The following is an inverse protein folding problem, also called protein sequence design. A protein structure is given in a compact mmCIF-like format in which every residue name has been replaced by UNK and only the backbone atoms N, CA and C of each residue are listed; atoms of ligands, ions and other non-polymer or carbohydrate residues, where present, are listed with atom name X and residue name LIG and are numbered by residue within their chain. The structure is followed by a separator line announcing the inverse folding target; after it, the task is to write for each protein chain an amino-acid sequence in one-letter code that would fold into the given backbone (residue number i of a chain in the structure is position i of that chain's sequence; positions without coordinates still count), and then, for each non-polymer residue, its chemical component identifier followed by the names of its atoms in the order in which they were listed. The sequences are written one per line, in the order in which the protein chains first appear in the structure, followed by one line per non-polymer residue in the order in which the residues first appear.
data_IF_051459030920
#
_entry.id   IF_051459030920
#
_cell.length_a   1.000
_cell.length_b   1.000
_cell.length_c   1.000
_cell.angle_alpha   90.00
_cell.angle_beta   90.00
_cell.angle_gamma   90.00
#
_symmetry.space_group_name_H-M   'P 1'
#
loop_
_entity.id
_entity.type
_entity.pdbx_description
1 polymer ?
#
# COMPACT_ATOMS: atom_id res chain seq x y z
N UNK A 1 -4.87 26.29 2.57
CA UNK A 1 -4.62 24.61 3.34
C UNK A 1 -5.19 23.54 2.79
N UNK A 2 -4.43 22.79 2.62
CA UNK A 2 -4.95 21.25 1.65
C UNK A 2 -5.66 20.20 2.68
N UNK A 3 -7.17 20.33 2.12
CA UNK A 3 -7.71 19.45 3.35
C UNK A 3 -7.78 17.71 3.20
N UNK A 4 -6.92 17.50 2.05
CA UNK A 4 -6.34 16.18 2.83
C UNK A 4 -5.26 16.35 3.79
N UNK A 5 -4.29 17.18 3.89
CA UNK A 5 -3.14 17.16 4.85
C UNK A 5 -4.08 17.56 6.43
N UNK A 6 -4.97 18.28 6.23
CA UNK A 6 -5.48 18.72 8.16
C UNK A 6 -6.48 17.32 8.35
N UNK A 7 -6.46 16.59 7.44
CA UNK A 7 -7.48 15.28 8.11
C UNK A 7 -6.85 14.32 8.87
N UNK A 8 -7.38 14.27 10.01
CA UNK A 8 -6.85 13.32 11.09
C UNK A 8 -6.53 11.87 10.33
N UNK A 9 -5.96 11.19 11.33
CA UNK A 9 -5.55 9.84 10.69
C UNK A 9 -5.48 9.52 12.20
N UNK A 10 -7.01 8.31 12.54
CA UNK A 10 -7.26 7.33 13.31
C UNK A 10 -5.89 6.42 13.56
N UNK A 11 -5.18 6.31 14.44
CA UNK A 11 -4.63 4.96 14.61
C UNK A 11 -5.29 3.78 15.28
N UNK A 12 -5.35 2.28 14.91
CA UNK A 12 -6.16 1.43 15.23
C UNK A 12 -4.86 0.86 16.57
N UNK A 13 -5.69 -0.07 17.42
CA UNK A 13 -5.07 -0.08 18.52
C UNK A 13 -3.90 -1.11 18.48
N UNK A 14 -3.80 -2.00 17.06
CA UNK A 14 -2.64 -2.94 16.74
C UNK A 14 -2.11 -2.32 15.84
N UNK A 15 -1.87 -1.10 15.58
CA UNK A 15 -0.69 -0.07 15.20
C UNK A 15 -0.31 0.68 15.91
N UNK A 16 1.95 0.60 16.01
CA UNK A 16 2.78 1.50 16.64
C UNK A 16 2.99 2.16 15.56
N UNK A 17 2.95 3.26 15.69
CA UNK A 17 4.07 4.59 15.01
C UNK A 17 5.08 5.02 15.71
N UNK A 18 5.94 5.09 15.15
CA UNK A 18 6.87 5.58 15.66
C UNK A 18 7.96 6.64 14.48
N UNK A 19 8.77 7.71 15.11
CA UNK A 19 9.36 8.74 15.00
C UNK A 19 10.55 8.72 15.30
N UNK A 20 11.70 8.63 13.80
CA UNK A 20 13.13 8.65 14.49
C UNK A 20 14.05 9.39 13.46
N UNK A 21 14.48 10.94 13.81
CA UNK A 21 15.15 11.68 12.87
C UNK A 21 14.24 11.67 11.30
N UNK A 22 13.45 11.82 11.22
CA UNK A 22 12.33 11.89 10.00
C UNK A 22 12.25 10.48 9.51
N UNK A 23 11.96 9.59 9.89
CA UNK A 23 12.13 8.22 9.92
C UNK A 23 11.14 7.92 10.16
N UNK A 24 9.83 7.73 9.99
CA UNK A 24 8.45 7.47 10.53
C UNK A 24 8.49 5.83 9.98
N UNK A 25 8.35 5.01 11.40
CA UNK A 25 7.65 3.69 11.10
C UNK A 25 6.28 3.01 11.57
N UNK A 26 5.94 2.30 10.64
CA UNK A 26 4.36 2.08 11.29
C UNK A 26 4.32 0.33 11.33
N UNK A 27 3.99 -0.18 12.47
CA UNK A 27 3.79 -1.64 12.85
C UNK A 27 2.89 -1.44 13.07
N UNK A 28 2.15 -2.84 12.12
CA UNK A 28 1.00 -3.60 12.52
C UNK A 28 1.04 -4.99 12.11
N UNK A 29 -0.32 -5.57 12.91
CA UNK A 29 -0.24 -7.27 12.43
C UNK A 29 0.01 -8.21 11.20
N UNK A 30 0.08 -7.33 9.98
CA UNK A 30 0.17 -7.75 8.80
C UNK A 30 1.81 -7.12 8.16
N UNK A 31 2.19 -6.26 8.90
CA UNK A 31 3.50 -6.22 8.63
C UNK A 31 4.34 -5.17 9.31
N UNK A 32 5.67 -4.23 8.78
CA UNK A 32 5.90 -3.03 9.09
C UNK A 32 6.67 -2.36 8.12
N UNK A 33 5.80 -1.50 7.73
CA UNK A 33 6.53 -0.29 6.28
C UNK A 33 6.96 0.99 7.21
N UNK A 34 8.26 1.92 6.78
CA UNK A 34 8.75 2.60 6.86
C UNK A 34 8.80 4.07 6.04
N UNK A 35 9.00 5.28 6.11
CA UNK A 35 8.67 6.34 5.39
C UNK A 35 9.74 7.48 6.05
N UNK A 36 10.43 7.92 5.00
CA UNK A 36 11.04 9.37 4.95
C UNK A 36 10.34 10.09 4.81
N UNK A 37 10.14 11.35 5.90
CA UNK A 37 9.56 12.64 5.53
C UNK A 37 10.76 13.76 5.35
N UNK A 38 10.27 14.82 4.76
CA UNK A 38 10.91 15.69 4.87
C UNK A 38 11.18 16.77 6.05
N UNK A 39 12.15 17.84 6.36
CA UNK A 39 12.21 18.62 6.88
C UNK A 39 11.30 19.31 7.13
N UNK A 40 10.64 19.74 8.10
CA UNK A 40 9.46 20.96 8.71
C UNK A 40 8.17 19.92 8.43
N UNK A 41 7.93 18.97 7.81
CA UNK A 41 6.77 18.24 8.37
C UNK A 41 6.69 17.28 9.93
N UNK A 42 6.30 17.75 10.62
CA UNK A 42 5.94 16.91 12.47
C UNK A 42 4.86 16.29 12.17
N UNK A 43 4.96 15.39 12.96
CA UNK A 43 4.09 14.27 13.42
C UNK A 43 3.37 14.80 14.91
N UNK A 44 2.14 14.80 15.05
CA UNK A 44 1.89 14.58 16.89
C UNK A 44 0.56 13.54 16.75
N UNK A 45 0.80 12.86 17.65
CA UNK A 45 0.19 11.82 18.01
C UNK A 45 -0.40 11.63 19.08
N UNK A 46 -1.80 11.96 19.33
CA UNK A 46 -2.73 12.05 20.97
C UNK A 46 -3.81 11.39 20.67
N UNK A 47 -4.10 10.58 21.96
CA UNK A 47 -5.15 9.31 21.93
C UNK A 47 -5.67 8.64 20.75
N UNK A 48 -4.79 7.56 20.33
CA UNK A 48 -4.85 7.30 19.11
C UNK A 48 -5.33 7.68 17.65
N UNK A 49 -4.89 9.20 17.56
CA UNK A 49 -5.15 9.64 16.77
C UNK A 49 -3.71 11.01 16.04
N UNK A 50 -3.32 10.78 14.91
CA UNK A 50 -1.63 11.16 14.03
C UNK A 50 -2.45 12.29 13.26
N UNK A 51 -1.84 13.49 13.78
CA UNK A 51 -2.01 14.26 12.72
C UNK A 51 -0.29 14.86 12.35
N UNK A 52 -0.41 16.17 10.91
CA UNK A 52 0.63 16.03 10.57
C UNK A 52 0.86 17.91 10.56
N UNK A 53 1.67 18.09 10.99
CA UNK A 53 1.86 19.92 10.87
C UNK A 53 2.61 20.03 9.81
N UNK A 54 2.83 21.43 9.49
CA UNK A 54 3.84 22.05 8.75
C UNK A 54 4.30 23.17 9.10
N UNK A 55 5.24 23.52 9.19
CA UNK A 55 5.47 24.52 9.20
C UNK A 55 5.89 26.27 8.96
N UNK A 56 4.70 26.67 7.93
CA UNK A 56 4.11 27.15 6.56
C UNK A 56 3.28 27.08 5.81
N UNK A 57 2.79 28.13 4.74
CA UNK A 57 1.69 28.30 3.96
C UNK A 57 2.18 28.01 2.71
N UNK A 58 3.67 27.53 2.64
CA UNK A 58 3.89 27.93 1.16
C UNK A 58 3.39 26.56 0.45
N UNK A 59 3.75 26.45 -0.75
CA UNK A 59 3.14 26.11 -1.83
C UNK A 59 3.58 24.16 -1.75
N UNK A 60 4.97 24.43 -1.82
CA UNK A 60 5.32 23.43 -1.08
C UNK A 60 5.64 22.45 -0.16
N UNK A 61 5.37 23.00 1.09
CA UNK A 61 4.74 22.91 2.75
C UNK A 61 3.30 22.03 2.69
N UNK A 62 2.83 22.77 1.61
CA UNK A 62 0.96 21.96 1.52
C UNK A 62 1.19 21.26 0.35
N UNK A 63 2.01 20.28 -0.14
CA UNK A 63 1.91 19.99 -1.04
C UNK A 63 2.69 18.34 -0.56
N UNK A 64 3.67 18.74 0.23
CA UNK A 64 4.36 17.78 0.98
C UNK A 64 3.72 17.23 2.27
N UNK A 65 2.56 18.22 2.76
CA UNK A 65 1.95 17.25 3.74
C UNK A 65 0.81 16.84 3.31
N UNK A 66 0.03 17.19 2.37
CA UNK A 66 -0.73 16.55 1.66
C UNK A 66 -0.47 15.15 1.62
N UNK A 67 0.93 15.25 0.35
CA UNK A 67 1.70 13.70 0.25
C UNK A 67 1.92 12.87 1.41
N UNK A 68 2.38 13.36 2.44
CA UNK A 68 3.02 12.83 3.38
C UNK A 68 1.74 11.58 4.21
N UNK A 69 0.64 12.84 4.47
CA UNK A 69 -0.81 12.41 5.09
C UNK A 69 -1.47 11.41 4.50
N UNK A 70 -1.37 11.05 3.12
CA UNK A 70 -1.77 9.91 2.47
C UNK A 70 -0.66 8.84 2.75
N UNK A 71 0.44 9.37 2.47
CA UNK A 71 1.29 7.62 2.24
C UNK A 71 1.25 7.15 4.09
N UNK A 72 1.26 8.13 5.08
CA UNK A 72 1.51 7.58 6.17
C UNK A 72 -0.26 6.29 6.42
N UNK A 73 -1.10 7.21 5.92
CA UNK A 73 -2.63 6.71 6.10
C UNK A 73 -2.78 5.48 5.66
N UNK A 74 -1.76 4.95 4.17
CA UNK A 74 -2.11 4.06 3.47
C UNK A 74 -0.94 3.26 4.17
N UNK A 75 0.46 3.73 4.65
CA UNK A 75 0.84 2.69 5.67
C UNK A 75 0.06 1.86 7.23
N UNK A 76 -0.60 3.06 8.06
CA UNK A 76 -1.70 2.78 8.67
C UNK A 76 -2.67 1.67 8.15
N UNK A 77 -3.46 1.68 7.32
CA UNK A 77 -4.38 0.80 6.36
C UNK A 77 -4.02 -0.43 6.29
N UNK A 78 -2.54 -0.28 5.41
CA UNK A 78 -2.01 -1.81 5.00
C UNK A 78 -1.42 -3.01 6.11
N UNK A 79 -0.74 -2.15 7.10
CA UNK A 79 -0.03 -2.34 8.15
C UNK A 79 -1.44 -3.21 9.10
N UNK A 80 -2.50 -3.02 9.07
CA UNK A 80 -3.50 -3.29 9.94
C UNK A 80 -4.69 -4.11 9.09
N UNK A 81 -5.08 -4.02 8.35
CA UNK A 81 -6.05 -4.62 7.24
C UNK A 81 -5.24 -4.97 5.90
N UNK A 82 -4.19 -4.23 5.42
CA UNK A 82 -4.18 -4.73 4.11
C UNK A 82 -4.43 -4.59 3.10
N UNK A 83 -4.24 -4.74 1.92
CA UNK A 83 -4.56 -3.88 0.59
C UNK A 83 -5.04 -5.55 -0.27
N UNK A 84 -6.25 -5.68 -0.73
CA UNK A 84 -6.26 -6.96 -1.79
C UNK A 84 -7.09 -6.50 -3.09
N UNK A 85 -6.51 -6.75 -4.06
CA UNK A 85 -6.79 -6.13 -5.62
C UNK A 85 -7.25 -7.68 -6.40
N UNK A 86 -8.38 -7.50 -6.71
CA UNK A 86 -8.62 -8.58 -7.99
C UNK A 86 -8.32 -8.37 -8.98
N UNK A 87 -7.73 -8.84 -10.22
CA UNK A 87 -7.38 -8.40 -11.90
C UNK A 87 -7.89 -9.95 -12.32
N UNK A 88 -9.39 -9.51 -13.27
CA UNK A 88 -9.86 -10.37 -14.23
C UNK A 88 -8.99 -10.73 -15.82
N UNK A 89 -8.82 -11.52 -15.83
CA UNK A 89 -7.99 -11.86 -17.19
C UNK A 89 -9.04 -12.10 -18.11
N UNK A 90 -9.27 -10.95 -19.10
CA UNK A 90 -10.54 -11.21 -19.76
C UNK A 90 -9.97 -11.58 -21.52
N UNK A 91 -9.78 -12.62 -22.39
CA UNK A 91 -9.46 -13.29 -23.21
C UNK A 91 -9.66 -14.36 -23.82
N UNK A 92 -9.86 -15.47 -24.98
CA UNK A 92 -9.86 -16.17 -25.43
C UNK A 92 -8.49 -17.28 -25.12
N UNK A 93 -8.47 -18.16 -24.44
CA UNK A 93 -6.96 -18.87 -23.91
C UNK A 93 -6.48 -18.47 -23.13
N UNK A 94 -7.07 -17.33 -22.35
CA UNK A 94 -5.52 -16.67 -21.37
C UNK A 94 -5.96 -17.56 -20.06
N UNK A 95 -4.62 -18.09 -19.86
CA UNK A 95 -4.74 -18.34 -18.00
C UNK A 95 -3.77 -18.02 -17.11
N UNK A 96 -3.49 -18.24 -16.18
CA UNK A 96 -3.07 -17.61 -14.87
C UNK A 96 -2.48 -18.85 -14.27
N UNK A 97 -1.64 -18.78 -13.42
CA UNK A 97 -1.05 -19.46 -12.47
C UNK A 97 0.12 -19.00 -11.51
N UNK A 98 0.30 -19.94 -10.70
CA UNK A 98 1.55 -18.94 -9.37
C UNK A 98 2.04 -19.97 -8.78
N UNK A 99 3.25 -19.62 -8.50
CA UNK A 99 4.47 -20.74 -8.03
C UNK A 99 4.99 -20.40 -6.64
N UNK A 100 4.43 -19.66 -5.82
CA UNK A 100 5.11 -18.61 -4.56
C UNK A 100 4.22 -17.49 -4.99
N UNK A 101 5.89 -16.94 -4.92
CA UNK A 101 5.36 -15.46 -5.24
C UNK A 101 5.95 -15.39 -6.94
N UNK A 102 5.80 -16.26 -7.99
CA UNK A 102 6.08 -16.42 -9.45
C UNK A 102 4.82 -16.26 -10.27
N UNK A 103 4.26 -15.43 -10.63
CA UNK A 103 3.30 -15.30 -11.18
C UNK A 103 3.35 -15.85 -13.29
N UNK A 104 2.93 -16.86 -13.27
CA UNK A 104 2.91 -17.34 -14.72
C UNK A 104 1.63 -16.90 -15.34
N UNK A 105 1.47 -16.10 -16.56
CA UNK A 105 0.46 -15.80 -17.56
C UNK A 105 0.51 -16.49 -18.60
N UNK A 106 -0.71 -16.78 -19.65
CA UNK A 106 -0.42 -16.75 -21.22
C UNK A 106 -1.91 -16.26 -21.66
N UNK A 107 -1.30 -14.96 -22.20
CA UNK A 107 -2.44 -13.90 -22.63
C UNK A 107 -2.18 -13.79 -24.13
N UNK A 108 -2.32 -15.02 -25.14
CA UNK A 108 -2.28 -14.72 -26.41
C UNK A 108 -1.04 -14.20 -27.01
N UNK A 109 0.45 -14.34 -26.27
CA UNK A 109 1.32 -14.55 -26.90
C UNK A 109 1.92 -15.55 -27.18
N UNK A 110 3.55 -15.63 -28.43
CA UNK A 110 3.64 -17.17 -28.77
C UNK A 110 4.87 -17.75 -27.24
N UNK A 111 4.75 -16.59 -26.25
CA UNK A 111 5.52 -17.56 -25.20
C UNK A 111 4.74 -16.71 -23.63
N UNK A 112 5.44 -17.44 -22.62
CA UNK A 112 4.51 -17.26 -21.71
C UNK A 112 5.13 -16.13 -20.74
N UNK A 113 3.93 -15.23 -19.68
CA UNK A 113 4.86 -13.85 -19.50
C UNK A 113 4.85 -14.50 -17.50
N UNK A 114 6.11 -14.40 -17.36
CA UNK A 114 6.21 -14.59 -16.03
C UNK A 114 6.90 -13.86 -15.21
N UNK A 115 6.23 -13.23 -14.24
CA UNK A 115 6.37 -12.23 -13.43
C UNK A 115 6.73 -12.51 -11.95
N UNK A 116 7.88 -12.08 -11.39
CA UNK A 116 8.23 -12.30 -10.17
C UNK A 116 7.49 -11.08 -9.25
N UNK A 117 7.38 -11.86 -7.90
CA UNK A 117 5.89 -10.79 -6.98
C UNK A 117 7.39 -10.83 -6.39
N UNK A 118 7.23 -9.15 -5.15
CA UNK A 118 8.00 -8.66 -4.08
C UNK A 118 7.33 -10.07 -2.84
N UNK A 119 8.10 -9.74 -1.80
CA UNK A 119 7.71 -11.08 -0.76
C UNK A 119 6.56 -10.45 0.13
N UNK A 120 6.41 -9.26 0.13
CA UNK A 120 5.65 -8.47 1.01
C UNK A 120 3.86 -9.05 -0.20
N UNK A 121 3.77 -9.33 -0.96
CA UNK A 121 2.74 -9.55 -2.18
C UNK A 121 2.12 -11.04 -1.82
N UNK A 122 1.19 -11.30 -1.25
CA UNK A 122 0.52 -12.42 -1.47
C UNK A 122 -0.10 -12.45 -2.75
N UNK A 123 0.04 -14.14 -3.31
CA UNK A 123 -0.42 -14.29 -4.52
C UNK A 123 -1.63 -15.27 -4.80
N UNK A 124 -2.78 -15.03 -5.09
CA UNK A 124 -3.65 -16.53 -5.54
C UNK A 124 -4.00 -15.90 -6.88
N UNK A 125 -4.52 -17.52 -7.65
CA UNK A 125 -4.78 -17.16 -8.74
C UNK A 125 -6.30 -18.21 -9.13
N UNK A 126 -7.45 -18.33 -9.15
CA UNK A 126 -8.19 -19.07 -9.65
C UNK A 126 -8.25 -19.16 -11.31
N UNK A 127 -8.15 -20.21 -11.51
CA UNK A 127 -8.49 -20.30 -13.37
C UNK A 127 -9.20 -21.29 -13.63
N UNK A 128 -10.73 -21.17 -14.07
CA UNK A 128 -11.46 -22.63 -13.94
C UNK A 128 -12.07 -22.51 -15.74
N UNK A 129 -11.88 -23.60 -16.15
CA UNK A 129 -12.91 -23.68 -17.25
C UNK A 129 -13.85 -23.71 -17.67
N UNK A 130 -13.91 -22.71 -18.53
CA UNK A 130 -15.35 -21.87 -19.13
C UNK A 130 -15.65 -20.25 -18.35
N UNK A 131 -14.70 -20.29 -18.10
CA UNK A 131 -14.22 -18.61 -16.55
C UNK A 131 -13.02 -17.89 -17.14
N UNK A 132 -13.21 -16.64 -17.03
CA UNK A 132 -11.95 -15.55 -16.93
C UNK A 132 -11.05 -16.02 -15.84
N UNK A 133 -9.38 -16.00 -15.68
CA UNK A 133 -9.05 -16.19 -14.63
C UNK A 133 -9.06 -15.25 -13.84
N UNK A 134 -8.81 -15.00 -12.16
CA UNK A 134 -8.73 -13.76 -11.65
C UNK A 134 -7.22 -14.34 -10.95
N UNK A 135 -6.45 -12.82 -10.33
CA UNK A 135 -5.56 -12.91 -9.88
C UNK A 135 -5.94 -12.03 -8.98
N UNK A 136 -5.64 -12.68 -7.46
CA UNK A 136 -5.90 -11.80 -6.29
C UNK A 136 -4.64 -11.52 -5.71
N UNK A 137 -4.00 -10.01 -5.55
CA UNK A 137 -3.56 -9.83 -4.59
C UNK A 137 -2.91 -8.82 -3.72
N UNK A 138 -2.52 -9.58 -2.33
CA UNK A 138 -2.92 -9.04 -1.19
C UNK A 138 -1.54 -8.43 -0.66
N UNK A 139 -1.17 -7.26 -0.06
CA UNK A 139 -0.23 -6.82 0.17
C UNK A 139 -0.80 -5.77 1.94
N UNK A 140 0.32 -5.02 2.54
CA UNK A 140 0.71 -4.59 3.42
C UNK A 140 0.82 -2.86 2.79
N UNK A 141 1.73 -3.26 1.69
CA UNK A 141 2.11 -2.04 1.29
C UNK A 141 0.93 -1.53 -0.13
N UNK A 142 0.69 -0.70 -0.23
CA UNK A 142 -0.16 0.07 -1.18
C UNK A 142 0.43 -0.19 -2.56
N UNK A 143 1.77 0.74 -2.58
CA UNK A 143 2.71 0.89 -3.78
C UNK A 143 3.08 -0.56 -4.33
#
# INVERSE_FOLDING_TARGET
MSRIGKSIIEIPANVTITEKDGLVTVKGPKGELTQQISEGITLKQEDGILTLERPSESKQHKALHGLYRALIHNMVVGTSEGFTKQLELVGVGYRASHQGNRLDMALGFSHAIVMDLPKEITLDTLSEKGKNPIITLSSYDKQ
#
